data_IF_629790365385
#
_entry.id   IF_629790365385
#
_cell.length_a   1.000
_cell.length_b   1.000
_cell.length_c   1.000
_cell.angle_alpha   90.00
_cell.angle_beta   90.00
_cell.angle_gamma   90.00
#
_symmetry.space_group_name_H-M   'P 1'
#
loop_
_entity.id
_entity.type
_entity.pdbx_description
1 polymer ?
#
# COMPACT_ATOMS: atom_id res chain seq x y z
N UNK A 1 82.29 57.06 5.17
CA UNK A 1 82.89 57.30 6.37
C UNK A 1 82.24 55.78 7.22
N UNK A 2 82.32 54.38 6.49
CA UNK A 2 83.46 53.10 7.49
C UNK A 2 83.35 52.98 8.19
N UNK A 3 82.65 51.98 8.91
CA UNK A 3 83.25 51.16 10.24
C UNK A 3 83.04 49.76 9.81
N UNK A 4 84.07 49.00 9.47
CA UNK A 4 84.35 47.65 9.36
C UNK A 4 84.33 46.74 10.81
N UNK A 5 83.47 45.77 10.68
CA UNK A 5 83.89 44.34 11.25
C UNK A 5 84.59 44.25 12.65
N UNK A 6 83.74 43.26 12.68
CA UNK A 6 84.33 42.15 14.36
C UNK A 6 84.23 40.99 13.94
N UNK A 7 85.28 40.29 14.05
CA UNK A 7 85.30 38.55 13.23
C UNK A 7 84.22 37.74 14.03
N UNK A 8 83.73 36.57 13.05
CA UNK A 8 83.51 35.47 13.73
C UNK A 8 84.35 34.73 14.36
N UNK A 9 84.00 33.53 15.18
CA UNK A 9 84.18 32.71 15.54
C UNK A 9 83.69 31.14 15.04
N UNK A 10 84.15 30.88 14.22
CA UNK A 10 83.35 29.06 14.31
C UNK A 10 83.80 28.17 15.04
N UNK A 11 82.83 26.95 14.82
CA UNK A 11 82.77 25.91 15.33
C UNK A 11 81.50 25.05 15.37
N UNK A 12 81.88 23.92 14.34
CA UNK A 12 80.87 22.85 13.86
C UNK A 12 79.54 22.07 14.02
N UNK A 13 79.05 21.78 13.61
CA UNK A 13 78.44 20.61 13.32
C UNK A 13 77.55 19.40 14.22
N UNK A 14 75.93 19.92 13.81
CA UNK A 14 74.96 18.80 14.10
C UNK A 14 73.99 18.97 14.32
N UNK A 15 73.27 19.10 12.54
CA UNK A 15 72.16 19.21 12.41
C UNK A 15 71.19 17.98 13.12
N UNK A 16 70.74 18.23 14.16
CA UNK A 16 69.28 17.88 15.02
C UNK A 16 68.34 18.29 14.38
N UNK A 17 67.68 17.71 12.87
CA UNK A 17 66.30 17.71 12.72
C UNK A 17 65.55 17.65 13.82
N UNK A 18 64.46 18.51 14.49
CA UNK A 18 63.78 17.72 15.52
C UNK A 18 62.52 17.08 14.67
N UNK A 19 62.59 16.17 15.76
CA UNK A 19 61.33 14.39 15.57
C UNK A 19 60.18 14.98 14.92
N UNK A 20 59.90 16.47 15.06
CA UNK A 20 58.19 16.91 15.50
C UNK A 20 58.30 16.53 13.34
N UNK A 21 59.30 17.17 12.74
CA UNK A 21 59.09 16.78 11.33
C UNK A 21 58.88 15.21 10.65
N UNK A 22 59.31 14.68 11.35
CA UNK A 22 59.70 12.34 10.96
C UNK A 22 57.81 12.27 11.33
N UNK A 23 57.57 12.74 12.12
CA UNK A 23 56.05 12.39 12.67
C UNK A 23 54.76 13.03 11.85
N UNK A 24 55.10 14.43 11.55
CA UNK A 24 53.79 14.87 10.44
C UNK A 24 54.25 14.11 9.26
N UNK A 25 55.36 13.30 8.47
CA UNK A 25 55.45 12.97 7.36
C UNK A 25 54.75 11.25 7.57
N UNK A 26 54.81 10.73 8.17
CA UNK A 26 54.56 8.87 8.62
C UNK A 26 52.74 9.15 9.30
N UNK A 27 52.18 10.59 9.73
CA UNK A 27 50.66 10.49 10.00
C UNK A 27 50.21 10.49 8.47
N UNK A 28 50.61 10.73 7.16
CA UNK A 28 50.14 10.58 5.86
C UNK A 28 50.39 9.48 5.11
N UNK A 29 50.73 8.31 5.82
CA UNK A 29 49.92 6.66 6.11
C UNK A 29 48.30 6.95 5.45
N UNK A 30 48.40 7.21 4.12
CA UNK A 30 47.08 7.18 3.58
C UNK A 30 46.16 5.92 4.36
N UNK A 31 45.18 6.52 4.84
CA UNK A 31 43.98 5.46 5.18
C UNK A 31 43.31 4.92 4.00
N UNK A 32 43.17 3.63 4.11
CA UNK A 32 42.97 3.10 2.92
C UNK A 32 41.37 3.60 2.62
N UNK A 33 40.93 3.93 2.09
CA UNK A 33 39.39 4.71 1.34
C UNK A 33 38.53 4.20 1.58
N UNK A 34 37.59 4.22 3.23
CA UNK A 34 36.77 3.77 3.80
C UNK A 34 35.36 3.67 2.61
N UNK A 35 35.38 4.67 1.20
CA UNK A 35 34.26 4.29 0.32
C UNK A 35 33.91 3.48 -0.14
N UNK A 36 34.13 2.34 -0.28
CA UNK A 36 34.26 1.10 -0.81
C UNK A 36 32.99 0.19 -0.23
N UNK A 37 33.47 -0.02 1.60
CA UNK A 37 32.18 -0.87 2.33
C UNK A 37 31.08 0.13 2.47
N UNK A 38 31.36 1.53 2.63
CA UNK A 38 29.96 1.97 3.02
C UNK A 38 28.49 1.73 1.26
N UNK A 39 29.28 1.71 0.22
CA UNK A 39 28.72 1.60 -0.80
C UNK A 39 28.59 0.68 -1.13
N UNK A 40 28.65 -0.72 -0.67
CA UNK A 40 28.32 -2.22 -0.52
C UNK A 40 27.35 -2.25 0.08
N UNK A 41 27.48 -1.75 1.81
CA UNK A 41 26.24 -1.67 2.39
C UNK A 41 25.05 -1.36 2.21
N UNK A 42 25.26 0.02 1.52
CA UNK A 42 24.05 0.81 0.87
C UNK A 42 23.29 0.15 -0.01
N UNK A 43 24.43 -0.59 -1.11
CA UNK A 43 23.69 -1.60 -2.05
C UNK A 43 23.05 -2.62 -1.80
N UNK A 44 23.06 -3.15 -0.66
CA UNK A 44 22.40 -4.37 -0.06
C UNK A 44 21.52 -3.38 0.73
N UNK A 45 21.51 -2.74 1.55
CA UNK A 45 19.95 -2.07 1.97
C UNK A 45 18.94 -2.31 0.84
N UNK A 46 19.73 -1.37 -0.66
CA UNK A 46 18.71 -1.25 -1.96
C UNK A 46 17.82 -2.66 -2.03
N UNK A 47 18.92 -3.93 -1.97
CA UNK A 47 18.32 -5.12 -2.86
C UNK A 47 17.35 -5.58 -1.91
N UNK A 48 18.11 -5.73 -0.93
CA UNK A 48 17.07 -5.74 0.54
C UNK A 48 14.92 -5.29 0.60
N UNK A 49 15.52 -3.78 0.53
CA UNK A 49 14.17 -3.06 0.19
C UNK A 49 13.28 -3.42 -0.64
N UNK A 50 14.11 -3.25 -1.97
CA UNK A 50 13.18 -4.07 -3.28
C UNK A 50 12.65 -5.44 -3.19
N UNK A 51 13.40 -5.91 -2.84
CA UNK A 51 12.69 -7.00 -2.62
C UNK A 51 11.77 -7.50 -1.86
N UNK A 52 11.66 -6.68 -0.48
CA UNK A 52 10.81 -6.81 0.51
C UNK A 52 9.82 -6.07 -0.29
N UNK A 53 9.72 -4.86 -0.67
CA UNK A 53 8.66 -4.17 -1.92
C UNK A 53 7.87 -5.21 -2.71
N UNK A 54 8.75 -5.76 -3.30
CA UNK A 54 8.16 -6.89 -4.17
C UNK A 54 7.38 -8.08 -3.59
N UNK A 55 7.78 -8.50 -2.30
CA UNK A 55 7.18 -9.22 -1.47
C UNK A 55 5.51 -8.87 -0.80
N UNK A 56 6.03 -7.69 -0.55
CA UNK A 56 4.62 -7.19 0.24
C UNK A 56 3.70 -6.41 -1.13
N UNK A 57 4.30 -6.13 -1.58
CA UNK A 57 3.01 -6.06 -3.35
C UNK A 57 2.41 -7.23 -3.37
N UNK A 58 3.19 -8.61 -3.37
CA UNK A 58 2.79 -9.87 -4.13
C UNK A 58 1.64 -10.48 -3.17
N UNK A 59 1.99 -10.23 -1.53
CA UNK A 59 1.04 -10.64 -0.57
C UNK A 59 -0.40 -9.92 -0.23
N UNK A 60 -0.26 -8.72 -0.47
CA UNK A 60 -1.40 -8.04 -0.79
C UNK A 60 -2.17 -8.23 -1.89
N UNK A 61 -1.93 -8.24 -3.01
CA UNK A 61 -2.20 -9.16 -4.50
C UNK A 61 -2.68 -10.40 -4.29
N UNK A 62 -2.62 -11.58 -3.60
CA UNK A 62 -2.69 -12.58 -3.01
C UNK A 62 -3.87 -12.56 -1.91
N UNK A 63 -3.75 -11.44 -1.19
CA UNK A 63 -4.79 -11.05 -0.15
C UNK A 63 -6.03 -10.37 -0.95
N UNK A 64 -6.12 -9.74 -1.66
CA UNK A 64 -6.90 -8.98 -2.58
C UNK A 64 -7.54 -10.32 -3.80
N UNK A 65 -7.49 -11.21 -3.96
CA UNK A 65 -7.47 -12.27 -4.83
C UNK A 65 -8.30 -13.54 -4.02
N UNK A 66 -7.92 -13.62 -2.59
CA UNK A 66 -8.80 -14.44 -1.41
C UNK A 66 -10.31 -13.52 -1.03
N UNK A 67 -10.34 -12.32 -1.04
CA UNK A 67 -11.49 -11.20 -0.85
C UNK A 67 -11.81 -11.68 -2.13
N UNK A 68 -11.55 -11.64 -3.24
CA UNK A 68 -12.34 -11.66 -4.33
C UNK A 68 -13.10 -13.20 -4.53
N UNK A 69 -12.15 -13.73 -4.24
CA UNK A 69 -12.77 -15.51 -4.42
C UNK A 69 -13.82 -15.33 -3.15
N UNK A 70 -13.72 -15.08 -2.24
CA UNK A 70 -14.70 -14.75 -1.03
C UNK A 70 -16.32 -14.05 -1.87
N UNK A 71 -16.55 -13.09 -2.15
CA UNK A 71 -17.01 -12.50 -2.54
C UNK A 71 -18.01 -13.59 -3.72
N UNK A 72 -16.87 -13.28 -4.76
CA UNK A 72 -17.53 -14.29 -6.16
C UNK A 72 -18.22 -15.27 -5.90
N UNK A 73 -18.16 -16.16 -4.87
CA UNK A 73 -18.45 -17.45 -4.81
C UNK A 73 -19.55 -17.62 -3.41
N UNK A 74 -20.09 -16.34 -3.14
CA UNK A 74 -21.00 -16.13 -2.24
C UNK A 74 -22.49 -16.65 -2.82
N UNK A 75 -22.55 -16.46 -3.64
CA UNK A 75 -24.19 -16.95 -4.89
C UNK A 75 -25.29 -16.48 -4.24
N UNK A 76 -25.97 -16.67 -4.91
CA UNK A 76 -27.51 -15.90 -4.85
C UNK A 76 -27.88 -16.17 -3.76
N UNK A 77 -28.48 -14.97 -3.02
CA UNK A 77 -29.29 -15.08 -1.59
C UNK A 77 -30.73 -14.99 -1.63
N UNK A 78 -31.43 -15.44 -0.91
CA UNK A 78 -32.99 -15.89 -0.84
C UNK A 78 -33.72 -14.34 -1.13
N UNK A 79 -33.51 -13.36 -0.83
CA UNK A 79 -33.82 -12.11 -1.03
C UNK A 79 -33.21 -11.38 -2.53
N UNK A 80 -32.38 -12.03 -2.91
CA UNK A 80 -31.76 -11.26 -4.20
C UNK A 80 -33.05 -10.80 -5.21
N UNK A 81 -34.03 -11.94 -5.69
CA UNK A 81 -35.02 -11.91 -6.37
C UNK A 81 -35.95 -10.60 -6.15
N UNK A 82 -36.19 -10.70 -4.39
CA UNK A 82 -36.83 -9.17 -4.32
C UNK A 82 -36.34 -7.68 -4.83
N UNK A 83 -34.72 -7.89 -4.38
CA UNK A 83 -34.15 -7.23 -4.45
C UNK A 83 -33.98 -6.48 -5.96
N UNK A 84 -33.86 -7.63 -7.29
CA UNK A 84 -33.56 -7.75 -8.54
C UNK A 84 -35.56 -6.89 -8.66
N UNK A 85 -36.11 -7.34 -8.56
CA UNK A 85 -37.91 -6.96 -8.90
C UNK A 85 -38.08 -5.28 -8.42
N UNK A 86 -37.47 -4.95 -7.15
CA UNK A 86 -37.84 -3.67 -6.78
C UNK A 86 -36.91 -3.08 -7.05
N UNK A 87 -35.80 -3.51 -8.09
CA UNK A 87 -34.86 -2.44 -8.84
C UNK A 87 -35.35 -2.77 -10.41
N UNK A 88 -35.74 -3.34 -10.96
CA UNK A 88 -36.83 -3.29 -11.87
C UNK A 88 -38.06 -2.06 -12.25
N UNK A 89 -38.72 -2.48 -10.73
CA UNK A 89 -39.92 -1.49 -10.87
C UNK A 89 -38.90 0.36 -10.35
N UNK A 90 -38.08 0.32 -9.76
CA UNK A 90 -37.53 1.68 -10.01
C UNK A 90 -37.27 2.37 -11.39
N UNK A 91 -36.21 1.48 -12.10
CA UNK A 91 -36.08 1.73 -13.17
C UNK A 91 -36.95 1.87 -14.20
N UNK A 92 -38.45 1.09 -14.41
CA UNK A 92 -39.40 1.01 -15.03
C UNK A 92 -40.53 2.38 -14.39
N UNK A 93 -40.70 2.84 -13.07
CA UNK A 93 -41.34 4.16 -13.01
C UNK A 93 -40.93 5.00 -12.90
N UNK A 94 -39.11 4.95 -12.24
CA UNK A 94 -38.42 6.44 -12.20
C UNK A 94 -38.82 6.58 -10.76
N UNK A 95 -39.55 6.28 -10.19
CA UNK A 95 -39.64 6.04 -8.77
C UNK A 95 -39.38 5.29 -7.80
N UNK A 96 -39.29 5.92 -6.52
CA UNK A 96 -38.42 5.18 -5.28
C UNK A 96 -39.69 4.26 -4.57
N UNK A 97 -40.26 3.19 -4.69
CA UNK A 97 -41.33 2.50 -4.35
C UNK A 97 -41.08 2.82 -2.14
N UNK A 98 -41.79 3.82 -1.90
CA UNK A 98 -42.39 3.90 -0.13
C UNK A 98 -43.44 3.04 0.78
N UNK A 99 -43.83 2.15 -0.60
CA UNK A 99 -44.57 0.65 0.34
C UNK A 99 -44.45 -0.41 0.32
N UNK A 100 -43.89 -1.57 0.62
CA UNK A 100 -44.08 -2.77 0.81
C UNK A 100 -44.99 -3.56 -0.36
N UNK A 101 -45.00 -4.00 -1.86
CA UNK A 101 -45.92 -4.12 -2.84
C UNK A 101 -45.48 -5.57 -2.81
N UNK A 102 -44.77 -6.39 -2.21
CA UNK A 102 -44.30 -7.53 -2.37
C UNK A 102 -44.32 -8.69 -1.18
N UNK A 103 -44.56 -8.23 0.07
CA UNK A 103 -45.33 -8.96 1.27
C UNK A 103 -46.16 -9.42 1.31
N UNK A 104 -46.94 -10.89 1.09
CA UNK A 104 -47.96 -10.97 1.20
C UNK A 104 -48.87 -10.91 2.89
N UNK A 105 -48.09 -10.86 3.68
CA UNK A 105 -48.60 -10.56 5.27
C UNK A 105 -48.67 -8.81 5.70
N UNK A 106 -47.85 -8.12 5.19
CA UNK A 106 -47.62 -6.65 5.34
C UNK A 106 -47.97 -5.66 4.07
N UNK A 107 -48.62 -6.32 3.01
CA UNK A 107 -48.84 -5.21 2.18
C UNK A 107 -49.11 -4.10 1.81
N UNK A 108 -48.44 -3.17 1.67
CA UNK A 108 -49.09 -1.57 1.87
C UNK A 108 -48.59 -0.78 2.92
N UNK A 109 -47.65 -1.65 3.84
CA UNK A 109 -46.60 -0.75 4.77
C UNK A 109 -46.34 -0.38 4.45
N UNK A 110 -45.92 0.74 5.10
CA UNK A 110 -44.57 1.87 4.83
C UNK A 110 -43.34 1.34 4.64
N UNK A 111 -42.59 1.18 3.50
CA UNK A 111 -41.15 0.68 3.47
C UNK A 111 -40.29 2.17 2.69
N UNK A 112 -39.55 2.58 4.04
CA UNK A 112 -38.63 3.84 3.50
C UNK A 112 -37.49 2.50 2.82
N UNK A 113 -36.98 2.52 1.21
CA UNK A 113 -36.28 1.60 0.69
C UNK A 113 -34.52 2.78 0.28
N UNK A 114 -34.10 2.91 1.57
CA UNK A 114 -32.38 3.44 2.08
C UNK A 114 -32.01 3.05 1.14
N UNK A 115 -31.85 1.36 0.08
CA UNK A 115 -30.86 0.81 -0.95
C UNK A 115 -31.68 0.98 -2.17
N UNK A 116 -32.37 1.81 -2.14
CA UNK A 116 -33.18 2.30 -3.86
C UNK A 116 -32.06 2.11 -4.77
N UNK A 117 -30.79 3.00 -4.95
CA UNK A 117 -29.98 3.03 -5.93
C UNK A 117 -28.86 2.03 -5.97
N UNK A 118 -28.78 1.00 -4.84
CA UNK A 118 -27.95 -0.16 -5.10
C UNK A 118 -29.43 -0.92 -6.05
N UNK A 119 -30.06 -0.99 -5.68
CA UNK A 119 -31.29 -2.38 -6.24
C UNK A 119 -31.46 -1.66 -7.67
N UNK A 120 -31.49 -0.18 -8.14
CA UNK A 120 -31.33 0.36 -9.40
C UNK A 120 -30.19 -0.40 -10.31
N UNK A 121 -28.89 -0.41 -9.55
CA UNK A 121 -28.00 -0.78 -10.20
C UNK A 121 -27.61 -2.26 -10.46
N UNK A 122 -28.05 -2.71 -9.47
CA UNK A 122 -28.04 -4.17 -9.57
C UNK A 122 -29.25 -4.64 -10.69
N UNK A 123 -30.54 -4.23 -10.57
CA UNK A 123 -31.03 -4.56 -12.11
C UNK A 123 -30.23 -4.20 -13.18
N UNK A 124 -29.87 -3.02 -13.17
CA UNK A 124 -29.23 -2.31 -14.61
C UNK A 124 -28.10 -3.39 -14.97
N UNK A 125 -26.98 -4.05 -13.92
CA UNK A 125 -26.51 -4.87 -14.11
C UNK A 125 -26.82 -6.11 -14.29
N UNK A 126 -27.80 -6.83 -13.83
CA UNK A 126 -28.57 -7.67 -14.62
C UNK A 126 -29.28 -7.84 -16.10
N UNK A 127 -29.70 -6.52 -16.32
CA UNK A 127 -29.59 -6.13 -17.86
C UNK A 127 -28.79 -6.91 -18.53
N UNK A 128 -27.70 -6.17 -17.97
CA UNK A 128 -26.67 -6.47 -19.26
C UNK A 128 -25.60 -8.24 -19.56
N UNK A 129 -26.07 -8.31 -18.47
CA UNK A 129 -25.36 -9.94 -18.53
C UNK A 129 -26.11 -11.23 -17.43
N UNK A 130 -26.97 -10.68 -16.78
CA UNK A 130 -27.53 -11.73 -16.20
C UNK A 130 -26.76 -11.51 -14.33
N UNK A 131 -27.30 -12.62 -14.06
CA UNK A 131 -26.45 -13.15 -12.42
C UNK A 131 -24.99 -13.18 -12.42
N UNK A 132 -24.08 -13.33 -13.68
CA UNK A 132 -22.66 -13.39 -14.08
C UNK A 132 -22.43 -12.08 -13.57
N UNK A 133 -22.78 -11.08 -14.34
CA UNK A 133 -22.95 -9.17 -14.65
C UNK A 133 -23.00 -9.14 -12.89
N UNK A 134 -24.34 -9.29 -12.52
CA UNK A 134 -24.11 -8.77 -11.16
C UNK A 134 -23.37 -9.34 -9.76
N UNK A 135 -23.12 -10.64 -9.97
CA UNK A 135 -22.26 -11.15 -9.60
C UNK A 135 -20.51 -10.47 -9.35
N UNK A 136 -20.10 -10.32 -10.95
CA UNK A 136 -19.20 -9.97 -10.89
C UNK A 136 -18.79 -8.57 -10.77
N UNK A 137 -19.95 -7.44 -10.63
CA UNK A 137 -20.32 -6.33 -10.44
C UNK A 137 -19.97 -6.04 -8.65
N UNK A 138 -20.75 -7.07 -8.04
CA UNK A 138 -20.70 -7.10 -6.59
C UNK A 138 -18.79 -7.02 -6.34
N UNK A 139 -18.83 -8.69 -6.19
CA UNK A 139 -17.12 -8.74 -6.49
C UNK A 139 -16.11 -7.63 -6.86
N UNK A 140 -16.33 -6.95 -7.81
CA UNK A 140 -15.51 -5.63 -8.07
C UNK A 140 -15.77 -4.54 -7.27
N UNK A 141 -16.59 -4.49 -6.62
CA UNK A 141 -17.21 -3.24 -5.61
C UNK A 141 -16.69 -3.71 -4.33
N UNK A 142 -16.52 -5.17 -3.56
CA UNK A 142 -15.86 -5.61 -2.52
C UNK A 142 -14.37 -5.33 -2.65
N UNK A 143 -13.96 -6.13 -3.80
CA UNK A 143 -12.56 -5.60 -4.23
C UNK A 143 -11.79 -4.89 -3.95
N UNK A 144 -12.32 -3.55 -4.68
CA UNK A 144 -12.15 -1.90 -4.85
C UNK A 144 -12.49 -1.30 -3.40
N UNK A 145 -13.40 -1.77 -2.26
CA UNK A 145 -13.57 -1.58 -0.98
C UNK A 145 -11.97 -1.52 -0.28
N UNK A 146 -11.99 -3.08 -0.44
CA UNK A 146 -11.16 -3.48 0.21
C UNK A 146 -9.29 -3.21 -0.03
N UNK A 147 -9.16 -2.82 -1.50
CA UNK A 147 -7.98 -2.46 -2.03
C UNK A 147 -8.10 -0.82 -1.73
N UNK A 148 -9.20 -0.03 -1.62
CA UNK A 148 -9.21 1.22 -1.44
C UNK A 148 -8.77 1.43 0.19
N UNK A 149 -9.54 0.57 1.06
CA UNK A 149 -9.09 0.51 3.02
C UNK A 149 -7.55 -0.12 3.22
N UNK A 150 -6.90 -0.78 2.49
CA UNK A 150 -5.66 -0.92 2.27
C UNK A 150 -4.98 -0.02 1.93
N UNK A 151 -5.14 0.75 0.38
CA UNK A 151 -4.97 1.95 0.00
C UNK A 151 -4.85 3.13 1.29
N UNK A 152 -5.70 3.37 1.63
CA UNK A 152 -5.57 4.54 2.74
C UNK A 152 -4.99 4.36 3.84
N UNK A 153 -4.66 2.83 4.07
CA UNK A 153 -4.21 2.34 5.61
C UNK A 153 -2.29 2.85 5.49
N UNK A 154 -1.61 3.35 6.33
CA UNK A 154 -0.35 3.36 6.73
C UNK A 154 0.33 2.02 7.35
N UNK A 155 1.45 1.93 6.52
CA UNK A 155 2.31 1.14 6.78
C UNK A 155 2.89 -0.02 5.75
N UNK A 156 3.52 -1.37 6.48
CA UNK A 156 4.38 -1.85 5.15
C UNK A 156 3.22 -2.65 4.75
N UNK A 157 3.48 -3.16 3.62
CA UNK A 157 2.46 -4.01 3.01
C UNK A 157 1.97 -5.02 2.87
N UNK A 158 2.86 -5.99 4.16
CA UNK A 158 2.43 -6.85 4.55
C UNK A 158 1.58 -7.13 6.08
N UNK A 159 1.62 -5.62 6.46
CA UNK A 159 0.92 -5.33 7.59
C UNK A 159 -0.53 -4.83 7.09
N UNK A 160 -1.01 -4.97 6.10
CA UNK A 160 -2.19 -4.53 5.63
C UNK A 160 -2.57 -5.45 4.94
N UNK A 161 -1.98 -6.20 4.29
CA UNK A 161 -2.62 -7.79 3.54
C UNK A 161 -2.85 -8.57 4.98
N UNK A 162 -2.18 -8.59 5.95
CA UNK A 162 -2.60 -9.16 6.99
C UNK A 162 -3.85 -8.69 7.71
N UNK A 163 -3.67 -7.57 7.57
CA UNK A 163 -4.92 -6.58 8.23
C UNK A 163 -6.47 -6.79 7.56
N UNK A 164 -5.86 -6.51 6.08
CA UNK A 164 -7.02 -7.71 5.40
C UNK A 164 -7.78 -8.52 5.41
N UNK A 165 -6.61 -9.78 5.74
CA UNK A 165 -6.78 -11.67 5.84
C UNK A 165 -7.61 -11.34 7.21
N UNK A 166 -7.31 -10.89 8.28
CA UNK A 166 -8.08 -11.07 9.42
C UNK A 166 -9.32 -10.24 9.34
N UNK A 167 -9.37 -8.96 8.70
CA UNK A 167 -11.23 -8.43 8.93
C UNK A 167 -11.93 -9.05 7.75
N UNK A 168 -11.46 -9.54 6.87
CA UNK A 168 -11.99 -10.46 5.60
C UNK A 168 -13.29 -10.89 5.97
N UNK A 169 -13.33 -12.05 7.58
CA UNK A 169 -14.42 -13.02 7.98
C UNK A 169 -15.88 -11.45 7.87
N UNK A 170 -15.53 -10.62 7.97
CA UNK A 170 -16.84 -9.60 8.20
C UNK A 170 -17.24 -8.85 7.26
N UNK A 171 -16.84 -9.17 5.92
CA UNK A 171 -18.18 -9.51 4.75
C UNK A 171 -18.92 -10.51 3.82
N UNK A 172 -18.64 -11.66 5.31
CA UNK A 172 -19.77 -12.47 5.03
C UNK A 172 -20.62 -12.17 6.06
N UNK A 173 -20.90 -11.07 6.87
CA UNK A 173 -22.13 -11.20 7.84
C UNK A 173 -23.38 -10.04 7.36
N UNK A 174 -23.47 -10.22 6.36
CA UNK A 174 -24.87 -9.62 5.70
C UNK A 174 -25.47 -10.70 5.14
#
# INVERSE_FOLDING_TARGET
MLRLFSLGQFTRAGYIQPAEKLVQSSVLVSMPNERPIVGVARGIRGAIAEQTASFDAALLAVALLVVALGAALMGVQSDTWWQLRTGQVILATGSVPTRDIFSSTVSGAYWPNHEWLALAIFYGLYTIGGLPALLLGCTALVVLTWAGIAWLSEGPGRVRAAAVLLAMPAQSVI
#
